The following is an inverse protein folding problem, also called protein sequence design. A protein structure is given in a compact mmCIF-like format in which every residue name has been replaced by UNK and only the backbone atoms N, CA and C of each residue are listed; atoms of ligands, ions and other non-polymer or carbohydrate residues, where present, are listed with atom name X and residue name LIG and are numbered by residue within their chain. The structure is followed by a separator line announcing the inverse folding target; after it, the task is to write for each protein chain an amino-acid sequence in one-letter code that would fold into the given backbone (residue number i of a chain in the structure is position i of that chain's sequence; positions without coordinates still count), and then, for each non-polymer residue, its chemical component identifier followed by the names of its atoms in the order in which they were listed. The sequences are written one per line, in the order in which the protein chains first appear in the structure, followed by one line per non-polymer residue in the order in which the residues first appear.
data_IF_205339589281
#
_entry.id   IF_205339589281
#
_cell.length_a   1.000
_cell.length_b   1.000
_cell.length_c   1.000
_cell.angle_alpha   90.00
_cell.angle_beta   90.00
_cell.angle_gamma   90.00
#
_symmetry.space_group_name_H-M   'P 1'
#
loop_
_entity.id
_entity.type
_entity.pdbx_description
1 polymer ?
#
# COMPACT_ATOMS: atom_id res chain seq x y z
N UNK A 1 -10.46 22.97 -5.33
CA UNK A 1 -10.68 21.54 -4.85
C UNK A 1 -9.11 21.07 -4.26
N UNK A 2 -8.72 20.73 -3.23
CA UNK A 2 -7.70 20.83 -3.13
C UNK A 2 -7.41 18.99 -2.62
N UNK A 3 -6.44 18.79 -2.72
CA UNK A 3 -5.94 17.02 -2.12
C UNK A 3 -4.66 17.39 -1.48
N UNK A 4 -4.47 16.62 -0.35
CA UNK A 4 -3.54 16.39 0.08
C UNK A 4 -2.13 16.01 -0.44
N UNK A 5 -2.55 14.60 -1.61
CA UNK A 5 -1.66 14.01 -2.35
C UNK A 5 -1.82 14.33 -3.58
N UNK A 6 -1.21 13.98 -4.33
CA UNK A 6 -1.33 13.84 -5.81
C UNK A 6 -2.47 12.94 -6.59
N UNK A 7 -3.53 13.41 -7.01
CA UNK A 7 -4.31 12.35 -7.07
C UNK A 7 -4.24 11.26 -8.55
N UNK A 8 -3.25 12.05 -9.33
CA UNK A 8 -3.11 11.79 -10.77
C UNK A 8 -1.25 10.79 -10.92
N UNK A 9 -1.31 9.83 -11.79
CA UNK A 9 0.09 9.22 -11.81
C UNK A 9 0.21 9.78 -13.18
N UNK A 10 0.98 10.95 -13.52
CA UNK A 10 0.82 11.14 -15.27
C UNK A 10 -0.80 11.94 -15.39
N UNK A 11 -1.30 11.03 -16.67
CA UNK A 11 -2.55 11.64 -17.05
C UNK A 11 -3.57 10.88 -16.51
N UNK A 12 -3.31 9.42 -15.93
CA UNK A 12 -3.86 8.44 -15.06
C UNK A 12 -4.35 8.78 -13.77
N UNK A 13 -5.92 8.78 -13.49
CA UNK A 13 -5.80 8.59 -11.68
C UNK A 13 -6.70 9.62 -11.50
N UNK A 14 -7.02 10.34 -11.15
CA UNK A 14 -8.68 11.57 -10.36
C UNK A 14 -8.95 10.41 -9.46
N UNK A 15 -10.36 11.17 -9.29
CA UNK A 15 -11.36 11.39 -8.64
C UNK A 15 -12.68 11.20 -9.16
N UNK A 16 -12.99 10.52 -9.86
CA UNK A 16 -14.11 10.23 -10.88
C UNK A 16 -15.49 9.44 -10.46
N UNK A 17 -16.03 10.65 -9.17
CA UNK A 17 -17.45 9.84 -8.54
C UNK A 17 -17.72 11.15 -8.66
N UNK A 18 -19.38 10.77 -8.03
CA UNK A 18 -20.45 11.20 -7.85
C UNK A 18 -20.21 12.68 -6.82
N UNK A 19 -20.24 13.92 -6.75
CA UNK A 19 -20.08 15.04 -5.92
C UNK A 19 -20.34 14.78 -4.65
N UNK A 20 -21.04 14.10 -3.99
CA UNK A 20 -21.96 13.88 -2.65
C UNK A 20 -20.62 12.69 -2.17
N UNK A 21 -19.78 11.94 -2.80
CA UNK A 21 -18.90 11.23 -2.04
C UNK A 21 -17.26 12.44 -2.28
N UNK A 22 -17.17 13.67 -2.62
CA UNK A 22 -15.92 13.98 -2.35
C UNK A 22 -15.67 14.23 -1.16
N UNK A 23 -16.85 14.69 -0.57
CA UNK A 23 -16.47 14.87 1.41
C UNK A 23 -15.59 13.56 1.64
N UNK A 24 -16.09 12.14 1.74
CA UNK A 24 -15.49 11.11 1.90
C UNK A 24 -14.59 11.05 1.90
N UNK A 25 -14.03 10.88 0.60
CA UNK A 25 -12.58 10.92 -0.30
C UNK A 25 -12.13 12.23 0.40
N UNK A 26 -12.25 13.06 0.53
CA UNK A 26 -11.08 13.99 1.35
C UNK A 26 -10.63 13.91 2.90
N UNK A 27 -11.64 13.47 3.63
CA UNK A 27 -11.77 12.55 5.04
C UNK A 27 -10.80 12.01 5.07
N UNK A 28 -11.08 10.37 4.26
CA UNK A 28 -9.84 9.57 4.19
C UNK A 28 -8.48 10.03 3.82
N UNK A 29 -8.58 10.83 2.55
CA UNK A 29 -6.95 11.05 2.47
C UNK A 29 -6.68 12.03 3.20
N UNK A 30 -7.14 12.65 4.49
CA UNK A 30 -6.68 13.44 5.42
C UNK A 30 -6.74 12.34 6.66
N UNK A 31 -6.94 11.40 6.86
CA UNK A 31 -7.18 10.45 8.10
C UNK A 31 -5.92 9.70 7.84
N UNK A 32 -5.42 9.22 6.17
CA UNK A 32 -4.87 8.40 6.22
C UNK A 32 -3.26 9.15 6.03
N UNK A 33 -3.17 10.40 5.75
CA UNK A 33 -1.92 11.26 5.66
C UNK A 33 -1.51 11.65 7.38
N UNK A 34 -2.46 11.83 8.29
CA UNK A 34 -2.31 11.43 9.49
C UNK A 34 -1.69 10.26 10.11
N UNK A 35 -2.71 9.26 10.10
CA UNK A 35 -2.12 8.04 10.49
C UNK A 35 -0.64 7.30 9.53
N UNK A 36 -0.25 8.00 8.40
CA UNK A 36 1.28 7.84 8.23
C UNK A 36 2.67 8.46 8.80
N UNK A 37 2.15 9.86 9.53
CA UNK A 37 2.70 10.47 10.80
C UNK A 37 2.77 9.91 11.64
N UNK A 38 1.44 8.88 12.70
CA UNK A 38 1.54 8.46 13.82
C UNK A 38 2.21 7.48 14.15
N UNK A 39 3.71 7.43 15.02
CA UNK A 39 4.26 6.46 15.23
C UNK A 39 3.28 5.41 15.91
N UNK A 40 2.21 5.45 17.03
CA UNK A 40 1.39 4.78 17.61
C UNK A 40 0.60 3.68 16.65
N UNK A 41 0.34 4.19 15.66
CA UNK A 41 -0.50 3.73 14.46
C UNK A 41 0.06 2.77 13.60
N UNK A 42 1.57 3.28 13.46
CA UNK A 42 2.35 2.48 12.67
C UNK A 42 3.02 1.36 13.32
N UNK A 43 3.05 1.63 14.79
CA UNK A 43 3.73 0.05 15.51
C UNK A 43 2.43 -0.66 15.56
N UNK A 44 1.29 -0.49 15.77
CA UNK A 44 0.22 -0.89 15.92
C UNK A 44 -0.34 -2.00 14.59
N UNK A 45 -0.01 -1.14 13.24
CA UNK A 45 -0.19 -1.92 11.99
C UNK A 45 1.06 -3.03 12.15
N UNK A 46 2.55 -2.52 11.97
CA UNK A 46 3.60 -3.82 11.84
C UNK A 46 3.24 -4.51 12.87
N UNK A 47 2.52 -4.79 14.14
CA UNK A 47 2.37 -5.57 14.66
C UNK A 47 1.29 -6.64 14.33
N UNK A 48 0.37 -5.87 13.87
CA UNK A 48 -0.40 -6.67 13.24
C UNK A 48 -0.18 -7.55 12.20
N UNK A 49 0.45 -6.97 11.57
CA UNK A 49 1.58 -8.02 10.03
C UNK A 49 2.60 -8.66 10.97
N UNK A 50 2.95 -8.50 11.66
CA UNK A 50 4.18 -9.27 12.57
C UNK A 50 3.51 -10.90 13.13
N UNK A 51 2.61 -10.79 13.71
CA UNK A 51 2.19 -11.18 15.01
C UNK A 51 0.70 -11.83 14.70
N UNK A 52 -0.15 -11.16 13.49
CA UNK A 52 -1.37 -11.82 13.39
C UNK A 52 -1.21 -12.54 11.85
N UNK A 53 -0.88 -11.21 11.06
CA UNK A 53 -0.49 -11.84 9.46
C UNK A 53 0.90 -12.75 9.32
N UNK A 54 1.81 -13.07 10.59
CA UNK A 54 2.95 -13.89 10.51
C UNK A 54 3.73 -13.17 9.05
N UNK A 55 3.86 -11.69 8.91
CA UNK A 55 5.10 -11.06 7.98
C UNK A 55 6.35 -11.18 9.11
N UNK A 56 7.58 -10.91 8.88
CA UNK A 56 8.17 -11.63 7.03
C UNK A 56 7.83 -13.04 6.30
N UNK A 57 7.53 -12.89 5.03
CA UNK A 57 7.01 -13.92 4.64
C UNK A 57 8.37 -14.46 3.89
N UNK A 58 9.00 -15.91 3.79
CA UNK A 58 9.65 -16.46 3.20
C UNK A 58 9.72 -16.19 1.57
N UNK A 59 10.72 -15.50 1.27
CA UNK A 59 11.28 -15.65 -0.20
C UNK A 59 11.57 -16.84 -0.78
N UNK A 60 11.36 -17.77 -1.60
CA UNK A 60 11.72 -19.29 -1.91
C UNK A 60 12.25 -19.15 -3.00
N UNK A 61 13.45 -19.63 -3.15
CA UNK A 61 14.36 -20.10 -4.35
C UNK A 61 13.93 -21.02 -4.75
N UNK A 62 13.43 -20.53 -6.25
CA UNK A 62 12.80 -22.21 -6.93
C UNK A 62 14.07 -23.29 -7.99
N UNK A 63 14.41 -23.99 -7.54
CA UNK A 63 15.55 -24.86 -8.36
C UNK A 63 15.05 -25.09 -9.67
N UNK A 64 13.86 -26.06 -9.24
CA UNK A 64 13.60 -27.44 -9.93
C UNK A 64 13.01 -26.60 -11.40
N UNK A 65 12.26 -25.62 -11.39
CA UNK A 65 12.10 -25.04 -13.08
C UNK A 65 12.78 -24.17 -13.33
N UNK A 66 14.08 -23.79 -12.97
CA UNK A 66 15.25 -22.78 -13.28
C UNK A 66 16.07 -23.96 -13.86
N UNK A 67 16.16 -25.20 -14.08
CA UNK A 67 16.92 -26.55 -14.31
C UNK A 67 17.24 -26.14 -15.75
N UNK A 68 18.76 -25.88 -16.34
CA UNK A 68 19.26 -25.56 -17.34
C UNK A 68 19.56 -24.34 -17.99
N UNK A 69 18.90 -23.69 -16.75
CA UNK A 69 19.14 -21.85 -17.42
C UNK A 69 20.00 -21.32 -16.45
N UNK A 70 20.52 -20.08 -17.08
CA UNK A 70 21.63 -19.17 -16.04
C UNK A 70 20.46 -18.25 -15.12
N UNK A 71 19.55 -18.40 -15.07
CA UNK A 71 18.49 -17.39 -14.17
C UNK A 71 18.24 -18.27 -13.08
N UNK A 72 17.99 -16.95 -12.28
CA UNK A 72 18.03 -17.69 -10.68
C UNK A 72 15.89 -17.10 -10.32
N UNK A 73 15.65 -17.76 -9.94
CA UNK A 73 14.09 -17.65 -9.41
C UNK A 73 14.19 -17.68 -7.88
N UNK A 74 13.14 -16.60 -7.60
CA UNK A 74 12.78 -16.43 -5.96
C UNK A 74 11.21 -16.28 -5.79
#
# INVERSE_FOLDING_TARGET
MTTLLNPYFGEFGGMYVPQILMPALRQLEEAFVSAQKDPEFQAQFNDLLKNYAGRPTALTKCQNITAGTNTTLY
#
